data_IF_346259084868
#
_entry.id   IF_346259084868
#
_cell.length_a   1.000
_cell.length_b   1.000
_cell.length_c   1.000
_cell.angle_alpha   90.00
_cell.angle_beta   90.00
_cell.angle_gamma   90.00
#
_symmetry.space_group_name_H-M   'P 1'
#
loop_
_entity.id
_entity.type
_entity.pdbx_description
1 polymer ?
#
# COMPACT_ATOMS: atom_id res chain seq x y z
N UNK A 1 -10.78 -4.25 -53.58
CA UNK A 1 -9.87 -4.14 -52.99
C UNK A 1 -10.76 -4.33 -51.71
N UNK A 2 -10.66 -5.37 -50.68
CA UNK A 2 -11.27 -6.22 -49.61
C UNK A 2 -10.53 -5.15 -48.48
N UNK A 3 -11.07 -4.80 -48.13
CA UNK A 3 -10.41 -4.52 -46.85
C UNK A 3 -10.06 -5.26 -45.88
N UNK A 4 -9.01 -5.97 -45.22
CA UNK A 4 -9.03 -6.75 -44.34
C UNK A 4 -9.69 -6.17 -43.17
N UNK A 5 -11.11 -6.82 -42.48
CA UNK A 5 -11.25 -6.42 -41.30
C UNK A 5 -10.20 -6.85 -40.49
N UNK A 6 -9.09 -5.94 -39.43
CA UNK A 6 -8.26 -6.32 -38.64
C UNK A 6 -9.13 -6.49 -37.32
N UNK A 7 -8.99 -8.37 -37.10
CA UNK A 7 -10.16 -8.46 -35.98
C UNK A 7 -9.44 -7.54 -34.98
N UNK A 8 -10.46 -6.58 -34.14
CA UNK A 8 -9.70 -5.90 -33.23
C UNK A 8 -9.99 -6.44 -31.87
N UNK A 9 -8.28 -6.61 -31.08
CA UNK A 9 -8.58 -7.59 -30.03
C UNK A 9 -8.90 -6.70 -28.75
N UNK A 10 -9.87 -7.43 -27.61
CA UNK A 10 -10.81 -7.35 -26.53
C UNK A 10 -9.47 -6.72 -25.32
N UNK A 11 -9.57 -5.73 -24.63
CA UNK A 11 -8.97 -5.40 -23.69
C UNK A 11 -9.82 -5.04 -22.33
N UNK A 12 -10.29 -5.78 -21.38
CA UNK A 12 -10.99 -5.24 -20.14
C UNK A 12 -10.49 -4.63 -19.50
N UNK A 13 -10.99 -3.58 -18.43
CA UNK A 13 -10.63 -2.67 -17.94
C UNK A 13 -11.42 -2.65 -16.63
N UNK A 14 -10.87 -3.31 -15.38
CA UNK A 14 -11.43 -3.31 -14.23
C UNK A 14 -11.03 -2.69 -13.22
N UNK A 15 -11.75 -1.65 -12.25
CA UNK A 15 -11.51 -0.32 -12.02
C UNK A 15 -12.53 -0.35 -10.92
N UNK A 16 -11.99 0.78 -9.55
CA UNK A 16 -12.46 1.05 -8.55
C UNK A 16 -13.70 1.51 -9.33
N UNK A 17 -14.81 1.45 -8.73
CA UNK A 17 -16.45 2.08 -9.16
C UNK A 17 -16.78 2.96 -7.41
N UNK A 18 -16.47 4.24 -7.57
CA UNK A 18 -16.56 5.11 -6.86
C UNK A 18 -18.56 5.43 -7.29
N UNK A 19 -19.07 6.47 -6.44
CA UNK A 19 -20.38 7.08 -6.45
C UNK A 19 -19.91 8.04 -7.80
N UNK A 20 -20.58 8.73 -8.29
CA UNK A 20 -20.66 9.69 -9.41
C UNK A 20 -20.23 10.98 -8.56
N UNK A 21 -18.76 11.35 -9.25
CA UNK A 21 -18.02 12.46 -8.97
C UNK A 21 -17.05 12.49 -7.71
N UNK A 22 -17.17 11.19 -6.96
CA UNK A 22 -16.29 10.39 -5.93
C UNK A 22 -15.00 10.55 -6.42
N UNK A 23 -13.80 11.19 -5.64
CA UNK A 23 -12.87 11.19 -5.99
C UNK A 23 -11.90 10.24 -6.54
N UNK A 24 -12.43 9.12 -6.01
CA UNK A 24 -12.02 7.70 -6.95
C UNK A 24 -12.64 7.57 -8.18
N UNK A 25 -14.10 8.13 -8.51
CA UNK A 25 -14.41 7.64 -9.45
C UNK A 25 -13.51 8.76 -10.93
N UNK A 26 -13.19 10.04 -10.23
CA UNK A 26 -13.10 10.65 -11.03
C UNK A 26 -11.58 10.58 -11.34
N UNK A 27 -10.29 9.93 -10.43
CA UNK A 27 -8.96 9.42 -10.35
C UNK A 27 -9.19 8.67 -11.59
N UNK A 28 -10.49 7.16 -11.86
CA UNK A 28 -10.24 5.92 -12.07
C UNK A 28 -10.81 6.34 -13.71
N UNK A 29 -11.59 7.39 -13.94
CA UNK A 29 -12.18 8.10 -15.37
C UNK A 29 -11.16 8.74 -15.66
N UNK A 30 -10.39 9.77 -14.98
CA UNK A 30 -9.16 10.17 -15.74
C UNK A 30 -7.58 9.56 -15.75
N UNK A 31 -7.44 8.39 -15.07
CA UNK A 31 -6.61 7.40 -15.11
C UNK A 31 -6.81 6.50 -16.73
N UNK A 32 -7.70 6.13 -17.18
CA UNK A 32 -8.45 5.21 -18.10
C UNK A 32 -8.72 5.88 -19.59
N UNK A 33 -8.94 7.86 -19.60
CA UNK A 33 -8.73 8.16 -21.00
C UNK A 33 -7.92 8.87 -20.57
N UNK A 34 -7.29 9.11 -20.06
CA UNK A 34 -5.72 9.68 -20.19
C UNK A 34 -4.84 8.95 -20.78
N UNK A 35 -4.70 7.47 -20.33
CA UNK A 35 -3.64 6.98 -20.26
C UNK A 35 -4.08 5.34 -20.37
N UNK A 36 -4.84 4.45 -20.33
CA UNK A 36 -5.49 3.01 -20.27
C UNK A 36 -5.63 3.15 -22.11
N UNK A 37 -7.22 3.71 -22.24
CA UNK A 37 -7.62 3.65 -23.84
C UNK A 37 -6.62 4.47 -24.81
N UNK A 38 -6.10 5.46 -24.33
CA UNK A 38 -5.50 5.69 -25.20
C UNK A 38 -4.05 4.66 -26.18
N UNK A 39 -3.29 4.38 -24.97
CA UNK A 39 -2.49 2.98 -24.75
C UNK A 39 -2.78 2.16 -25.64
N UNK A 40 -3.67 1.61 -25.17
CA UNK A 40 -4.85 0.25 -25.89
C UNK A 40 -5.16 0.29 -27.13
N UNK A 41 -5.73 1.51 -27.63
CA UNK A 41 -6.16 2.10 -29.04
C UNK A 41 -4.46 2.05 -29.85
N UNK A 42 -3.27 2.36 -29.28
CA UNK A 42 -2.12 2.65 -30.09
C UNK A 42 -1.48 1.15 -30.64
N UNK A 43 -2.16 0.41 -29.42
CA UNK A 43 -1.80 -1.03 -29.43
C UNK A 43 -2.93 -1.68 -30.24
N UNK A 44 -3.96 -1.49 -30.95
CA UNK A 44 -4.61 -2.47 -31.54
C UNK A 44 -5.97 -3.33 -30.53
N UNK A 45 -5.99 -2.42 -29.38
CA UNK A 45 -6.90 -3.40 -28.58
C UNK A 45 -8.34 -1.88 -28.24
N UNK A 46 -9.41 -2.96 -28.20
CA UNK A 46 -10.55 -2.41 -27.85
C UNK A 46 -11.22 -2.37 -26.77
N UNK A 47 -11.00 -1.10 -25.84
CA UNK A 47 -10.96 -1.32 -24.41
C UNK A 47 -12.23 -1.70 -23.50
N UNK A 48 -12.81 -2.27 -23.15
CA UNK A 48 -14.12 -2.21 -22.37
C UNK A 48 -14.01 -2.15 -20.97
N UNK A 49 -14.77 -1.26 -20.08
CA UNK A 49 -14.68 -0.66 -19.08
C UNK A 49 -15.48 -1.14 -18.46
N UNK A 50 -15.68 -1.89 -16.98
CA UNK A 50 -16.76 -2.53 -16.08
C UNK A 50 -17.66 -1.48 -15.73
N UNK A 51 -17.55 -0.16 -15.35
CA UNK A 51 -18.65 1.01 -15.24
C UNK A 51 -19.47 0.97 -16.28
N UNK A 52 -19.24 0.92 -17.91
CA UNK A 52 -19.71 1.57 -18.67
C UNK A 52 -20.86 0.58 -19.64
N UNK A 53 -20.74 -0.60 -18.94
CA UNK A 53 -21.52 -1.67 -19.47
C UNK A 53 -22.71 -1.73 -18.75
N UNK A 54 -23.82 -0.69 -19.22
CA UNK A 54 -25.27 -0.57 -19.27
C UNK A 54 -26.31 -1.19 -20.14
N UNK A 55 -25.84 -2.60 -20.49
CA UNK A 55 -26.54 -3.20 -21.03
C UNK A 55 -28.17 -4.10 -20.16
N UNK A 56 -29.24 -3.83 -20.31
CA UNK A 56 -30.02 -4.90 -20.09
C UNK A 56 -30.06 -6.48 -19.36
N UNK A 57 -29.90 -7.34 -18.04
CA UNK A 57 -29.01 -8.06 -17.93
C UNK A 57 -28.59 -8.15 -16.67
N UNK A 58 -27.88 -9.60 -16.13
CA UNK A 58 -27.41 -9.45 -14.92
C UNK A 58 -25.45 -8.83 -15.46
N UNK A 59 -25.70 -7.51 -14.73
CA UNK A 59 -24.30 -6.84 -14.50
C UNK A 59 -22.97 -7.76 -14.59
N UNK A 60 -23.45 -8.31 -14.07
CA UNK A 60 -22.14 -9.46 -13.24
C UNK A 60 -21.96 -10.46 -14.22
N UNK A 61 -23.06 -10.77 -14.80
CA UNK A 61 -22.67 -12.05 -15.94
C UNK A 61 -21.78 -11.35 -17.33
N UNK A 62 -22.25 -10.09 -17.50
CA UNK A 62 -20.95 -9.16 -18.59
C UNK A 62 -19.95 -9.27 -18.38
N UNK A 63 -19.52 -8.96 -16.80
CA UNK A 63 -18.21 -8.40 -16.23
C UNK A 63 -17.35 -9.74 -16.23
N UNK A 64 -18.16 -10.81 -16.07
CA UNK A 64 -17.35 -12.13 -16.12
C UNK A 64 -17.07 -12.46 -17.36
N UNK A 65 -18.14 -12.62 -18.10
CA UNK A 65 -17.42 -12.54 -19.55
C UNK A 65 -16.62 -11.70 -20.36
N UNK A 66 -16.36 -10.83 -20.19
CA UNK A 66 -15.32 -10.31 -20.56
C UNK A 66 -13.98 -10.52 -19.82
N UNK A 67 -14.02 -10.92 -18.59
CA UNK A 67 -12.60 -11.36 -17.59
C UNK A 67 -12.31 -12.55 -17.57
N UNK A 68 -13.54 -13.46 -18.62
CA UNK A 68 -12.74 -14.99 -19.11
C UNK A 68 -12.74 -14.66 -20.68
N UNK A 69 -13.10 -13.89 -21.30
CA UNK A 69 -12.64 -14.02 -22.92
C UNK A 69 -11.84 -13.23 -23.38
N UNK A 70 -11.98 -11.95 -22.82
CA UNK A 70 -10.97 -10.79 -23.22
C UNK A 70 -9.37 -11.15 -23.50
N UNK A 71 -8.93 -10.87 -24.64
CA UNK A 71 -7.83 -11.16 -24.84
C UNK A 71 -6.31 -10.42 -23.48
N UNK A 72 -6.85 -9.64 -23.23
CA UNK A 72 -6.17 -8.58 -22.20
C UNK A 72 -7.45 -8.19 -20.60
N UNK A 73 -6.90 -8.21 -19.52
CA UNK A 73 -6.69 -7.52 -18.91
C UNK A 73 -6.38 -6.61 -18.20
N UNK A 74 -6.74 -5.32 -18.09
CA UNK A 74 -5.95 -4.43 -17.44
C UNK A 74 -6.68 -3.97 -15.74
N UNK A 75 -5.91 -4.73 -14.94
CA UNK A 75 -7.10 -4.46 -12.92
C UNK A 75 -5.86 -3.20 -12.39
N UNK A 76 -6.93 -2.03 -12.11
CA UNK A 76 -6.58 -1.56 -11.31
C UNK A 76 -6.80 -1.41 -9.83
N UNK A 77 -5.85 -1.96 -8.54
CA UNK A 77 -5.92 -1.91 -7.63
C UNK A 77 -5.81 -1.39 -6.78
N UNK A 78 -5.77 0.43 -7.32
CA UNK A 78 -5.28 1.25 -6.05
C UNK A 78 -7.47 1.28 -5.46
N UNK A 79 -6.73 1.75 -4.25
CA UNK A 79 -7.60 1.72 -2.99
C UNK A 79 -8.31 0.11 -2.30
N UNK A 80 -7.45 -0.80 -2.88
CA UNK A 80 -7.53 -2.07 -2.98
C UNK A 80 -9.52 -2.37 -3.07
N UNK A 81 -9.83 -2.14 -3.99
CA UNK A 81 -11.42 -2.29 -4.34
C UNK A 81 -11.71 -4.13 -4.05
N UNK A 82 -12.42 -4.36 -3.20
CA UNK A 82 -13.25 -5.98 -2.90
C UNK A 82 -13.32 -6.78 -4.56
N UNK A 83 -14.17 -5.76 -5.16
CA UNK A 83 -14.90 -6.31 -6.71
C UNK A 83 -13.58 -6.50 -7.80
N UNK A 84 -12.74 -5.28 -7.62
CA UNK A 84 -11.36 -5.66 -8.43
C UNK A 84 -10.76 -6.45 -8.06
N UNK A 85 -10.54 -7.07 -6.50
CA UNK A 85 -9.62 -8.06 -5.93
C UNK A 85 -10.19 -9.40 -6.59
N UNK A 86 -11.55 -9.45 -6.46
CA UNK A 86 -12.18 -10.75 -6.91
C UNK A 86 -12.19 -11.10 -8.45
N UNK A 87 -12.09 -9.95 -8.98
CA UNK A 87 -12.01 -9.92 -11.00
C UNK A 87 -10.97 -10.83 -10.94
N UNK A 88 -10.01 -9.79 -10.65
CA UNK A 88 -8.42 -10.22 -10.28
C UNK A 88 -8.01 -11.74 -9.94
N UNK A 89 -8.76 -12.76 -9.39
CA UNK A 89 -8.63 -13.81 -8.76
C UNK A 89 -9.07 -14.49 -9.91
N UNK A 90 -10.10 -14.38 -10.58
CA UNK A 90 -11.33 -15.07 -11.61
C UNK A 90 -10.61 -14.85 -12.40
N UNK A 91 -9.74 -14.01 -13.53
CA UNK A 91 -8.72 -14.18 -14.23
C UNK A 91 -7.24 -14.55 -13.92
N UNK A 92 -6.88 -14.28 -13.05
CA UNK A 92 -5.56 -15.69 -12.65
C UNK A 92 -6.28 -17.39 -12.95
N UNK A 93 -7.41 -17.60 -12.24
CA UNK A 93 -8.07 -19.08 -12.37
C UNK A 93 -8.06 -19.08 -13.88
N UNK A 94 -8.52 -18.27 -14.83
CA UNK A 94 -8.23 -18.55 -16.47
C UNK A 94 -6.86 -18.58 -16.50
N UNK A 95 -5.40 -17.80 -16.06
CA UNK A 95 -4.76 -18.11 -17.01
C UNK A 95 -4.35 -17.39 -17.93
N UNK A 96 -5.26 -16.02 -18.47
CA UNK A 96 -4.89 -15.29 -19.60
C UNK A 96 -4.35 -13.92 -19.22
N UNK A 97 -3.77 -13.31 -20.20
CA UNK A 97 -3.02 -11.84 -19.85
C UNK A 97 -3.44 -11.06 -18.88
N UNK A 98 -2.81 -10.62 -17.91
CA UNK A 98 -3.32 -9.22 -17.26
C UNK A 98 -2.07 -8.76 -16.92
N UNK A 99 -2.66 -7.65 -16.59
CA UNK A 99 -2.30 -6.22 -16.14
C UNK A 99 -2.28 -5.75 -15.10
N UNK A 100 -1.57 -5.43 -13.90
CA UNK A 100 -2.01 -5.24 -12.49
C UNK A 100 -0.90 -3.46 -12.68
N UNK A 101 -2.42 -2.33 -11.90
CA UNK A 101 -1.90 -1.18 -11.78
C UNK A 101 -2.66 -0.82 -10.32
N UNK A 102 -1.51 0.19 -9.73
CA UNK A 102 -2.05 0.43 -8.39
C UNK A 102 -0.98 1.83 -8.20
N UNK A 103 -1.93 3.00 -7.30
CA UNK A 103 -1.44 4.57 -7.38
C UNK A 103 -0.12 4.04 -6.86
N UNK A 104 0.71 4.40 -6.37
CA UNK A 104 2.21 4.83 -5.40
C UNK A 104 1.39 4.90 -3.83
N UNK A 105 2.13 4.24 -3.30
CA UNK A 105 1.88 3.96 -1.63
C UNK A 105 0.49 3.01 -1.60
N UNK A 106 -0.50 2.38 -2.24
CA UNK A 106 -0.75 1.05 -2.15
C UNK A 106 -0.13 0.32 -1.73
N UNK A 107 -0.51 -0.18 -0.32
CA UNK A 107 -0.18 -1.47 -0.26
C UNK A 107 -1.13 -2.96 -0.01
N UNK A 108 -0.38 -3.35 -1.36
CA UNK A 108 -0.57 -4.89 -1.47
C UNK A 108 -1.05 -5.76 -1.18
N UNK A 109 -1.98 -6.65 -0.56
CA UNK A 109 -1.71 -7.65 0.41
C UNK A 109 -0.71 -8.54 0.06
N UNK A 110 -0.53 -9.73 1.12
CA UNK A 110 0.58 -10.56 1.18
C UNK A 110 0.27 -11.46 -0.40
N UNK A 111 -0.63 -12.16 -0.23
CA UNK A 111 -1.54 -12.82 -1.31
C UNK A 111 -1.46 -12.26 -2.66
N UNK A 112 -0.87 -11.31 -2.67
CA UNK A 112 -0.71 -10.33 -4.30
C UNK A 112 0.76 -9.55 -4.38
N UNK A 113 1.22 -9.79 -3.14
CA UNK A 113 2.45 -8.73 -3.08
C UNK A 113 3.50 -9.24 -3.56
N UNK A 114 3.61 -10.37 -4.36
CA UNK A 114 5.09 -10.45 -5.36
C UNK A 114 4.42 -10.70 -7.08
N UNK A 115 3.13 -10.15 -7.16
CA UNK A 115 2.55 -9.74 -8.14
C UNK A 115 3.13 -8.97 -9.10
N UNK A 116 3.43 -9.00 -10.29
CA UNK A 116 4.12 -7.62 -11.24
C UNK A 116 3.01 -6.48 -11.34
N UNK A 117 2.97 -5.54 -10.54
CA UNK A 117 2.36 -4.65 -10.47
C UNK A 117 3.05 -3.24 -11.09
N UNK A 118 2.48 -2.53 -12.10
CA UNK A 118 2.81 -1.12 -12.42
C UNK A 118 2.08 0.39 -11.28
N UNK A 119 3.35 0.24 -10.58
CA UNK A 119 2.90 1.45 -9.61
C UNK A 119 2.79 3.17 -10.42
N UNK A 120 1.98 3.46 -10.94
CA UNK A 120 2.16 4.84 -10.58
C UNK A 120 1.77 6.39 -9.71
N UNK A 121 1.70 7.44 -10.33
CA UNK A 121 1.62 8.62 -9.56
C UNK A 121 0.30 8.96 -10.10
N UNK A 122 -0.54 9.88 -9.05
CA UNK A 122 -1.83 10.44 -9.65
C UNK A 122 -1.79 11.79 -10.19
N UNK A 123 -0.86 12.34 -10.83
CA UNK A 123 -0.31 13.60 -10.98
C UNK A 123 -0.53 13.73 -12.55
N UNK A 124 -0.41 15.04 -13.38
CA UNK A 124 0.02 15.29 -14.83
C UNK A 124 1.03 14.03 -15.36
N UNK A 125 2.23 14.45 -14.28
CA UNK A 125 3.59 14.07 -14.83
C UNK A 125 3.16 12.87 -14.71
N UNK A 126 2.72 11.83 -13.41
CA UNK A 126 2.60 9.92 -13.63
C UNK A 126 1.34 9.75 -14.68
N UNK A 127 0.18 10.53 -15.49
CA UNK A 127 -0.32 10.02 -16.68
C UNK A 127 0.70 10.21 -17.96
N UNK A 128 1.91 11.40 -18.11
CA UNK A 128 3.20 11.09 -19.13
C UNK A 128 3.68 9.65 -18.59
N UNK A 129 4.19 9.50 -17.23
CA UNK A 129 5.45 8.34 -17.25
C UNK A 129 4.69 7.02 -17.09
N UNK A 130 3.59 7.21 -16.96
CA UNK A 130 2.52 5.26 -16.66
C UNK A 130 2.72 4.72 -18.09
N UNK A 131 2.20 5.79 -19.19
CA UNK A 131 2.31 5.28 -21.00
C UNK A 131 2.88 4.45 -21.18
N UNK A 132 4.36 4.79 -21.50
CA UNK A 132 5.46 3.62 -21.80
C UNK A 132 5.02 2.52 -20.79
N UNK A 133 5.45 2.51 -19.53
CA UNK A 133 5.44 1.34 -18.80
C UNK A 133 4.47 0.48 -18.86
N UNK A 134 3.36 1.17 -19.20
CA UNK A 134 2.06 -0.12 -19.17
C UNK A 134 1.76 -0.60 -20.80
N UNK A 135 2.82 -0.05 -21.91
CA UNK A 135 2.93 -0.18 -22.77
C UNK A 135 3.89 -1.45 -22.64
N UNK A 136 5.30 -1.00 -22.15
CA UNK A 136 5.90 -2.88 -21.97
C UNK A 136 5.15 -3.69 -21.06
N UNK A 137 4.78 -3.63 -20.10
CA UNK A 137 3.98 -4.33 -18.80
C UNK A 137 3.14 -5.02 -19.66
N UNK A 138 2.20 -4.18 -20.96
CA UNK A 138 1.05 -4.85 -21.77
C UNK A 138 2.11 -6.26 -22.69
N UNK A 139 2.73 -5.33 -23.56
CA UNK A 139 3.66 -6.60 -24.34
C UNK A 139 4.53 -8.02 -23.59
N UNK A 140 4.93 -7.38 -22.48
CA UNK A 140 5.40 -8.53 -21.51
C UNK A 140 4.68 -9.62 -21.33
N UNK A 141 3.01 -9.31 -20.81
CA UNK A 141 1.60 -9.95 -20.34
C UNK A 141 1.28 -10.81 -21.58
N UNK A 142 1.40 -10.13 -22.75
CA UNK A 142 1.10 -10.80 -23.97
C UNK A 142 2.34 -11.92 -24.77
N UNK A 143 3.38 -11.75 -24.19
CA UNK A 143 4.25 -12.61 -24.65
C UNK A 143 4.79 -13.83 -23.59
N UNK A 144 4.29 -13.78 -22.68
CA UNK A 144 4.19 -14.96 -21.20
C UNK A 144 3.63 -16.12 -22.00
N UNK A 145 4.20 -16.94 -22.19
CA UNK A 145 4.22 -18.37 -22.86
C UNK A 145 3.25 -19.44 -21.85
N UNK A 146 3.73 -19.25 -20.34
CA UNK A 146 2.85 -19.73 -19.28
C UNK A 146 2.21 -18.73 -18.11
N UNK A 147 1.15 -18.28 -17.94
CA UNK A 147 0.84 -17.55 -16.93
C UNK A 147 1.42 -17.97 -15.39
N UNK A 148 1.86 -16.85 -14.88
CA UNK A 148 3.00 -17.11 -13.38
C UNK A 148 1.75 -16.39 -12.99
N UNK A 149 1.12 -16.60 -11.60
CA UNK A 149 0.13 -16.22 -10.71
C UNK A 149 0.07 -17.17 -9.66
N UNK A 150 0.09 -16.66 -8.52
CA UNK A 150 -0.27 -17.92 -7.15
C UNK A 150 -1.72 -18.77 -7.20
N UNK A 151 -2.79 -18.92 -8.24
CA UNK A 151 -3.65 -20.13 -8.64
C UNK A 151 -2.73 -21.15 -9.35
N UNK A 152 -2.04 -20.46 -10.48
CA UNK A 152 -1.59 -21.41 -11.45
C UNK A 152 0.24 -21.99 -10.72
N UNK A 153 0.81 -21.59 -9.39
CA UNK A 153 1.52 -21.99 -9.55
C UNK A 153 1.88 -23.33 -8.76
N UNK A 154 0.40 -23.25 -8.05
CA UNK A 154 -0.07 -24.74 -7.04
C UNK A 154 -1.18 -25.37 -8.06
N UNK A 155 -1.48 -25.03 -9.27
CA UNK A 155 -2.11 -25.90 -10.06
C UNK A 155 -0.88 -26.98 -10.81
N UNK A 156 0.38 -26.16 -11.71
CA UNK A 156 0.99 -27.18 -12.03
C UNK A 156 1.37 -27.74 -11.11
N UNK A 157 2.14 -27.58 -10.12
CA UNK A 157 2.87 -28.26 -9.19
C UNK A 157 2.04 -29.17 -8.65
N UNK A 158 0.33 -29.42 -8.41
CA UNK A 158 -0.51 -30.53 -8.29
C UNK A 158 -0.10 -31.70 -9.77
N UNK A 159 -0.22 -31.33 -11.09
CA UNK A 159 -0.15 -31.70 -12.31
C UNK A 159 1.25 -32.23 -12.39
N UNK A 160 2.02 -31.77 -11.95
CA UNK A 160 3.13 -32.61 -11.99
C UNK A 160 3.33 -33.43 -11.42
N UNK A 161 2.90 -33.44 -9.83
CA UNK A 161 2.61 -35.16 -8.90
C UNK A 161 2.03 -35.72 -9.21
N UNK A 162 1.17 -35.37 -9.80
CA UNK A 162 0.22 -37.07 -10.54
C UNK A 162 0.70 -37.19 -11.87
N UNK A 163 1.93 -37.11 -12.64
CA UNK A 163 2.03 -37.21 -13.71
C UNK A 163 3.28 -38.15 -13.03
N UNK A 164 4.19 -37.96 -12.09
CA UNK A 164 5.06 -38.57 -11.87
C UNK A 164 4.85 -39.24 -10.67
N UNK A 165 5.02 -40.25 -10.77
CA UNK A 165 5.05 -41.40 -10.22
C UNK A 165 5.98 -41.45 -9.51
N UNK A 166 5.90 -40.39 -8.03
CA UNK A 166 7.05 -39.98 -7.34
C UNK A 166 7.85 -41.54 -6.07
N UNK A 167 9.12 -41.39 -6.72
CA UNK A 167 9.43 -42.69 -5.60
C UNK A 167 9.93 -41.98 -4.27
N UNK A 168 9.89 -42.64 -3.58
CA UNK A 168 9.30 -42.35 -1.80
C UNK A 168 10.93 -41.01 -1.70
N UNK A 169 12.03 -40.66 -2.06
CA UNK A 169 12.97 -39.73 -2.29
C UNK A 169 12.21 -38.45 -2.66
N UNK A 170 11.34 -38.59 -3.62
CA UNK A 170 11.07 -37.28 -4.57
C UNK A 170 9.74 -36.74 -3.62
N UNK A 171 9.39 -38.13 -3.13
CA UNK A 171 7.83 -37.46 -2.07
C UNK A 171 8.64 -36.81 -0.61
N UNK A 172 9.82 -37.66 0.01
CA UNK A 172 10.36 -36.85 0.84
C UNK A 172 10.78 -35.61 0.41
N UNK A 173 11.40 -35.26 -0.53
CA UNK A 173 11.66 -33.84 -1.09
C UNK A 173 10.96 -32.92 -1.15
N UNK A 174 9.76 -33.27 -1.96
CA UNK A 174 8.38 -32.56 -1.96
C UNK A 174 8.14 -32.11 -0.85
N UNK A 175 7.65 -32.87 0.30
CA UNK A 175 7.20 -32.43 1.59
C UNK A 175 8.53 -31.31 2.40
N UNK A 176 9.50 -31.37 1.71
CA UNK A 176 11.04 -30.64 2.12
C UNK A 176 10.71 -29.21 2.05
N UNK A 177 10.45 -29.25 0.56
CA UNK A 177 10.02 -28.15 0.04
C UNK A 177 8.72 -27.15 0.24
N UNK A 178 7.82 -28.06 0.38
CA UNK A 178 6.40 -27.22 0.98
C UNK A 178 6.25 -27.30 2.35
N UNK A 179 7.14 -27.50 3.32
CA UNK A 179 7.77 -27.26 4.60
C UNK A 179 8.35 -26.16 4.46
N UNK A 180 9.57 -25.84 3.59
CA UNK A 180 10.23 -24.35 3.28
C UNK A 180 9.27 -23.56 2.87
N UNK A 181 8.48 -23.85 2.37
CA UNK A 181 8.14 -22.63 1.76
C UNK A 181 6.71 -22.14 2.65
N UNK A 182 6.08 -23.06 3.35
CA UNK A 182 5.52 -22.37 4.44
C UNK A 182 6.14 -22.20 5.63
N UNK A 183 7.34 -22.25 5.72
CA UNK A 183 7.95 -21.01 6.94
C UNK A 183 8.13 -19.70 6.55
N UNK A 184 8.92 -19.80 5.29
CA UNK A 184 9.25 -18.28 4.36
C UNK A 184 7.42 -17.72 4.70
N UNK A 185 6.21 -18.33 4.09
CA UNK A 185 5.35 -17.66 4.01
C UNK A 185 4.94 -16.57 5.39
N UNK A 186 5.19 -17.99 6.75
CA UNK A 186 4.41 -17.09 7.85
C UNK A 186 5.52 -16.15 8.36
N UNK A 187 7.11 -16.47 7.80
CA UNK A 187 7.75 -15.01 8.47
C UNK A 187 7.33 -14.05 7.47
N UNK A 188 6.89 -13.87 6.21
CA UNK A 188 6.55 -13.16 5.34
C UNK A 188 5.40 -12.32 5.94
N UNK A 189 4.37 -13.03 6.47
CA UNK A 189 3.06 -12.56 7.08
C UNK A 189 3.72 -12.03 8.40
N UNK A 190 4.18 -12.43 8.92
CA UNK A 190 4.94 -11.48 10.57
C UNK A 190 5.65 -10.22 10.50
N UNK A 191 6.28 -10.11 9.20
CA UNK A 191 7.05 -8.69 8.92
C UNK A 191 5.79 -7.91 8.46
N UNK A 192 4.94 -8.01 7.85
CA UNK A 192 3.94 -7.05 6.86
C UNK A 192 3.07 -6.91 8.45
N UNK A 193 2.50 -7.46 9.08
CA UNK A 193 1.62 -7.27 10.06
C UNK A 193 2.48 -6.57 11.48
N UNK A 194 4.11 -6.54 11.29
CA UNK A 194 4.38 -4.92 11.83
C UNK A 194 3.87 -4.22 11.02
N UNK A 195 2.91 -3.15 11.88
CA UNK A 195 2.06 -2.08 11.49
C UNK A 195 3.73 -0.92 11.21
N UNK A 196 3.95 -0.49 9.93
CA UNK A 196 4.76 0.92 9.98
C UNK A 196 4.72 1.79 11.25
N UNK A 197 5.53 1.94 12.18
CA UNK A 197 4.97 2.74 13.38
C UNK A 197 4.28 4.18 12.51
N UNK A 198 3.35 4.41 12.79
CA UNK A 198 2.32 5.55 12.63
C UNK A 198 3.11 6.37 12.68
N UNK A 199 3.54 7.68 11.58
CA UNK A 199 4.06 8.41 11.34
C UNK A 199 3.38 9.26 12.20
N UNK A 200 4.15 9.62 13.26
CA UNK A 200 3.13 10.93 14.02
C UNK A 200 4.12 11.85 13.61
N UNK A 201 3.57 12.87 12.69
CA UNK A 201 3.90 14.25 12.20
C UNK A 201 4.38 15.24 12.73
N UNK A 202 3.85 15.10 14.23
CA UNK A 202 4.39 16.48 15.09
C UNK A 202 5.39 15.65 16.54
N UNK A 203 6.32 16.68 16.68
CA UNK A 203 7.20 15.83 17.52
C UNK A 203 8.10 16.91 17.88
N UNK A 204 8.39 17.24 19.42
CA UNK A 204 8.89 18.06 20.21
C UNK A 204 9.57 17.41 21.11
N UNK A 205 10.65 18.16 21.49
CA UNK A 205 11.92 17.97 22.34
C UNK A 205 11.59 18.87 22.96
N UNK A 206 11.32 18.50 24.58
CA UNK A 206 11.26 19.40 25.78
C UNK A 206 12.28 19.65 26.66
N UNK A 207 12.88 20.19 27.02
CA UNK A 207 13.80 20.38 28.05
C UNK A 207 13.65 21.55 29.21
N UNK A 208 13.36 20.45 30.50
CA UNK A 208 12.72 20.97 31.67
C UNK A 208 13.97 21.33 32.84
N UNK A 209 13.91 22.04 33.94
CA UNK A 209 14.15 22.48 34.79
C UNK A 209 13.12 21.54 36.00
N UNK A 210 13.94 20.76 36.92
CA UNK A 210 13.09 20.69 37.95
C UNK A 210 13.61 19.17 38.57
N UNK A 211 12.64 18.92 39.95
CA UNK A 211 13.04 17.41 40.43
C UNK A 211 12.26 16.43 39.67
N UNK A 212 12.93 15.01 39.94
CA UNK A 212 12.41 13.76 39.41
C UNK A 212 11.06 13.75 39.04
N UNK A 213 10.63 13.63 40.24
CA UNK A 213 9.27 13.48 40.95
C UNK A 213 8.03 14.30 40.31
N UNK A 214 8.49 15.96 40.35
CA UNK A 214 7.80 16.66 39.49
C UNK A 214 7.61 16.52 38.03
N UNK A 215 9.19 16.12 37.50
CA UNK A 215 8.85 15.64 35.91
C UNK A 215 7.80 14.76 35.75
N UNK A 216 7.91 13.61 36.79
CA UNK A 216 6.92 12.61 36.48
C UNK A 216 5.73 12.69 36.03
N UNK A 217 5.62 13.73 37.05
CA UNK A 217 4.28 14.50 37.40
C UNK A 217 3.54 15.20 35.91
N UNK A 218 4.43 15.63 35.22
CA UNK A 218 4.34 16.63 34.61
C UNK A 218 4.05 15.59 32.87
N UNK A 219 5.03 14.40 33.21
CA UNK A 219 4.75 13.64 31.84
C UNK A 219 3.58 12.91 32.10
N UNK A 220 2.89 12.39 33.27
CA UNK A 220 1.51 12.10 33.32
C UNK A 220 0.72 12.57 33.04
N UNK A 221 0.45 14.08 33.15
CA UNK A 221 -0.73 15.65 32.56
C UNK A 221 -0.29 14.87 31.44
N UNK A 222 0.59 15.46 30.61
CA UNK A 222 0.85 15.44 29.56
C UNK A 222 0.31 14.39 28.69
N UNK A 223 0.72 13.31 28.83
CA UNK A 223 -0.34 11.78 28.28
C UNK A 223 -1.16 12.17 28.49
N UNK A 224 -2.00 12.59 29.67
CA UNK A 224 -3.85 13.15 29.28
C UNK A 224 -4.36 14.09 27.84
N UNK A 225 -3.56 14.85 27.43
CA UNK A 225 -3.50 15.61 26.28
C UNK A 225 -4.49 14.82 24.81
N UNK A 226 -5.09 15.35 24.22
CA UNK A 226 -5.55 14.96 23.22
C UNK A 226 -4.77 14.47 22.24
N UNK A 227 -4.92 13.68 20.99
CA UNK A 227 -3.40 13.59 20.38
C UNK A 227 -2.34 13.54 20.32
N UNK A 228 -1.59 12.96 21.75
CA UNK A 228 -0.34 12.13 22.57
C UNK A 228 -0.50 10.74 22.14
N UNK A 229 -0.02 10.20 21.36
CA UNK A 229 -0.04 8.93 21.23
C UNK A 229 1.41 8.11 22.00
N UNK A 230 2.33 9.53 22.09
CA UNK A 230 3.95 8.73 22.81
C UNK A 230 4.89 10.08 23.53
N UNK A 231 4.99 9.85 24.88
CA UNK A 231 5.88 10.84 25.30
C UNK A 231 7.47 9.56 25.73
N UNK A 232 8.42 10.00 25.46
CA UNK A 232 9.53 9.25 26.25
C UNK A 232 10.94 10.04 26.40
N UNK A 233 11.29 9.68 27.58
CA UNK A 233 12.33 10.14 28.64
C UNK A 233 13.63 10.11 27.46
N UNK A 234 14.81 11.30 27.48
CA UNK A 234 15.54 11.06 26.29
C UNK A 234 17.47 11.13 27.39
N UNK A 235 16.66 11.25 28.68
CA UNK A 235 18.14 11.19 29.93
C UNK A 235 17.58 12.43 30.21
N UNK A 236 18.88 12.82 31.35
CA UNK A 236 19.11 14.34 32.04
C UNK A 236 20.34 14.59 31.70
N UNK A 237 21.05 16.08 32.11
CA UNK A 237 22.10 16.65 31.65
C UNK A 237 21.89 17.70 33.44
N UNK A 238 23.12 17.85 33.91
CA UNK A 238 22.67 18.73 34.85
C UNK A 238 24.33 19.99 34.48
N UNK A 239 23.52 20.89 34.61
CA UNK A 239 24.19 22.01 33.93
C UNK A 239 25.05 22.74 35.24
N UNK A 240 26.27 23.01 35.94
CA UNK A 240 26.80 23.53 36.67
C UNK A 240 27.07 24.99 35.98
N UNK A 241 26.54 26.10 36.60
CA UNK A 241 26.75 27.56 36.44
C UNK A 241 28.09 27.65 37.63
N UNK A 242 29.12 28.05 36.73
CA UNK A 242 30.80 28.58 37.38
C UNK A 242 30.74 30.01 38.24
N UNK A 243 30.13 30.38 38.17
CA UNK A 243 29.81 31.59 39.79
C UNK A 243 28.58 31.43 40.58
N UNK A 244 28.05 30.57 40.79
CA UNK A 244 27.01 30.76 41.93
C UNK A 244 26.26 29.73 42.54
N UNK A 245 27.24 28.45 42.32
CA UNK A 245 27.16 27.00 42.72
C UNK A 245 25.50 26.54 42.71
N UNK A 246 24.98 27.07 41.89
CA UNK A 246 23.60 26.12 41.49
C UNK A 246 24.06 25.51 40.32
N UNK A 247 23.73 24.25 40.69
CA UNK A 247 23.18 22.65 39.56
C UNK A 247 22.43 22.99 39.29
N UNK A 248 21.73 23.50 38.18
CA UNK A 248 20.71 23.31 37.36
C UNK A 248 20.55 21.55 36.67
N UNK A 249 19.61 20.76 37.31
CA UNK A 249 19.42 19.77 36.41
C UNK A 249 18.17 19.79 35.30
N UNK A 250 18.76 19.83 34.18
CA UNK A 250 17.77 19.46 32.82
C UNK A 250 17.19 18.35 32.91
N UNK A 251 15.76 17.96 32.54
CA UNK A 251 15.83 16.73 31.92
C UNK A 251 15.41 16.86 30.61
N UNK A 252 15.09 15.71 29.47
CA UNK A 252 15.27 16.11 28.43
C UNK A 252 13.78 14.91 27.99
N UNK A 253 12.79 15.35 26.98
CA UNK A 253 12.07 14.37 26.93
C UNK A 253 11.17 14.57 25.56
N UNK A 254 10.88 13.76 25.13
CA UNK A 254 10.34 13.72 23.61
C UNK A 254 8.55 13.53 24.04
N UNK A 255 7.82 14.68 23.28
CA UNK A 255 6.35 14.03 22.95
C UNK A 255 6.03 13.60 21.28
N UNK A 256 5.58 13.09 21.11
CA UNK A 256 4.43 12.75 19.64
C UNK A 256 3.19 12.45 19.82
N UNK A 257 3.06 13.09 18.53
CA UNK A 257 1.41 13.24 18.62
C UNK A 257 1.12 13.54 17.15
N UNK A 258 -0.38 13.09 17.04
CA UNK A 258 -1.37 12.99 15.99
C UNK A 258 -1.43 14.60 15.00
N UNK A 259 -1.56 14.98 16.55
CA UNK A 259 -2.32 16.87 16.25
C UNK A 259 -1.26 17.85 16.70
N UNK A 260 -0.92 19.07 16.54
CA UNK A 260 -0.53 20.35 17.18
C UNK A 260 -0.90 20.06 18.75
N UNK A 261 0.69 20.32 19.28
CA UNK A 261 0.08 20.58 20.28
C UNK A 261 0.47 21.93 20.82
N UNK A 262 -0.18 22.88 21.63
CA UNK A 262 -0.42 24.20 22.20
C UNK A 262 0.76 23.98 23.11
N UNK A 263 2.05 24.60 23.09
CA UNK A 263 3.20 25.08 24.13
C UNK A 263 2.57 25.93 24.98
N UNK A 264 1.83 26.59 25.19
CA UNK A 264 0.74 27.70 26.53
C UNK A 264 0.43 26.37 27.32
N UNK A 265 -0.39 25.29 26.58
CA UNK A 265 -1.14 24.23 27.93
C UNK A 265 0.44 23.19 28.55
N UNK A 266 1.46 22.99 27.95
CA UNK A 266 2.45 22.07 28.04
C UNK A 266 3.27 23.00 29.12
N UNK A 267 3.44 24.52 29.23
CA UNK A 267 3.80 25.67 29.97
C UNK A 267 3.01 25.64 31.11
N UNK A 268 1.83 25.80 30.68
CA UNK A 268 0.68 25.94 31.77
C UNK A 268 0.36 24.56 32.56
N UNK A 269 0.79 23.53 32.30
CA UNK A 269 0.99 22.21 33.72
C UNK A 269 2.74 22.10 34.03
N UNK A 270 3.33 22.64 33.04
CA UNK A 270 4.63 22.40 33.93
C UNK A 270 4.72 23.14 35.24
N UNK A 271 3.87 24.58 35.09
CA UNK A 271 4.15 25.23 36.40
C UNK A 271 3.03 24.88 37.68
N UNK A 272 2.22 24.02 37.50
CA UNK A 272 1.17 23.37 37.82
C UNK A 272 2.27 22.27 38.93
N UNK A 273 3.05 21.77 37.92
CA UNK A 273 4.14 20.87 38.73
C UNK A 273 4.78 20.91 39.25
N UNK A 274 4.95 22.52 39.19
CA UNK A 274 6.47 23.55 39.53
C UNK A 274 7.69 23.01 38.91
N UNK A 275 7.43 22.45 37.62
CA UNK A 275 8.86 22.61 36.55
C UNK A 275 8.79 23.52 35.46
N UNK A 276 10.14 24.11 35.54
CA UNK A 276 10.67 25.13 34.45
C UNK A 276 10.57 24.55 32.92
N UNK A 277 9.99 24.92 31.55
CA UNK A 277 10.22 24.74 30.60
C UNK A 277 11.27 25.40 29.95
N UNK A 278 12.61 24.86 30.02
CA UNK A 278 13.83 25.65 29.51
C UNK A 278 14.02 26.14 27.90
N UNK A 279 13.61 25.17 27.03
CA UNK A 279 13.57 25.19 25.62
C UNK A 279 12.32 23.88 25.27
N UNK A 280 11.76 24.44 24.02
CA UNK A 280 11.37 23.61 23.18
C UNK A 280 12.08 23.19 21.74
N UNK A 281 12.37 22.15 21.01
CA UNK A 281 12.40 21.76 19.95
C UNK A 281 11.51 21.40 19.11
N UNK A 282 11.43 21.63 17.92
CA UNK A 282 10.14 21.54 17.13
C UNK A 282 10.92 20.59 15.90
N UNK A 283 10.29 19.49 15.82
CA UNK A 283 11.15 18.00 14.88
C UNK A 283 9.66 17.87 13.64
N UNK A 284 8.60 18.48 13.78
CA UNK A 284 7.85 17.86 13.25
C UNK A 284 7.92 17.84 11.54
N UNK A 285 7.28 16.43 10.95
CA UNK A 285 7.33 16.80 9.59
C UNK A 285 6.11 17.52 8.84
N UNK A 286 6.07 18.51 8.34
CA UNK A 286 4.55 19.04 7.39
C UNK A 286 4.94 17.98 6.56
#
# INVERSE_FOLDING_TARGET
MAVEEKDTKSCFVVTPIGADNSPTRRAADGLISAVIKPTLKEMGFEAHVAHEIATPGSITRQVIEHILYDELVVANLTELNPNVMYELAVRHCVGLPIVVLAESGTKLPFDISDERTVFFHNDMHGAVDLKPRLRAAIDSALSESEPDNPVYRVAQTKVMREVTQADDAQSFLLKKLDYIESSVNELRHRSQLREEPRQLPFRYTVYAGGEKESIRELLKLIRTLPGIERVVILGMSTEVRLRDEVSSITHRFRIESMEPISMQEVEFMASHCNVQIEKVRDHSSL
#
